data_IF_915810158682
#
_entry.id   IF_915810158682
#
_cell.length_a   1.000
_cell.length_b   1.000
_cell.length_c   1.000
_cell.angle_alpha   90.00
_cell.angle_beta   90.00
_cell.angle_gamma   90.00
#
_symmetry.space_group_name_H-M   'P 1'
#
loop_
_entity.id
_entity.type
_entity.pdbx_description
1 polymer ?
#
# COMPACT_ATOMS: atom_id res chain seq x y z
N UNK A 1 -9.38 -14.52 22.92
CA UNK A 1 -8.88 -13.41 22.96
C UNK A 1 -10.26 -12.51 22.44
N UNK A 2 -9.87 -11.32 23.37
CA UNK A 2 -11.11 -10.06 23.19
C UNK A 2 -11.11 -9.50 21.46
N UNK A 3 -12.58 -9.36 21.48
CA UNK A 3 -12.41 -8.75 19.96
C UNK A 3 -11.69 -7.11 19.55
N UNK A 4 -11.57 -6.47 21.26
CA UNK A 4 -11.00 -5.40 21.22
C UNK A 4 -9.42 -5.52 20.54
N UNK A 5 -8.78 -6.69 21.61
CA UNK A 5 -7.13 -6.77 21.19
C UNK A 5 -6.98 -7.28 19.60
N UNK A 6 -7.92 -8.22 19.19
CA UNK A 6 -7.83 -8.44 17.43
C UNK A 6 -8.06 -6.91 16.56
N UNK A 7 -9.10 -6.20 16.83
CA UNK A 7 -9.11 -4.75 16.40
C UNK A 7 -7.57 -3.84 16.79
N UNK A 8 -7.05 -3.68 17.70
CA UNK A 8 -6.14 -2.83 17.91
C UNK A 8 -4.33 -3.58 16.88
N UNK A 9 -4.25 -4.74 17.37
CA UNK A 9 -3.55 -5.69 16.53
C UNK A 9 -3.74 -5.44 14.73
N UNK A 10 -4.73 -5.64 14.39
CA UNK A 10 -5.30 -5.06 13.05
C UNK A 10 -4.84 -3.68 12.69
N UNK A 11 -4.80 -2.43 13.12
CA UNK A 11 -4.96 -1.40 13.41
C UNK A 11 -3.54 -1.02 13.50
N UNK A 12 -2.31 -1.68 14.59
CA UNK A 12 -1.34 -1.74 14.53
C UNK A 12 -0.64 -1.65 13.19
N UNK A 13 -1.00 -2.91 12.64
CA UNK A 13 0.01 -3.52 11.52
C UNK A 13 -0.55 -2.88 10.44
N UNK A 14 -2.08 -2.38 10.07
CA UNK A 14 -2.30 -1.24 9.03
C UNK A 14 -1.35 0.12 8.93
N UNK A 15 -0.93 0.49 9.92
CA UNK A 15 -0.06 1.47 10.17
C UNK A 15 1.11 1.13 10.18
N UNK A 16 1.62 0.12 10.60
CA UNK A 16 3.37 -0.54 10.14
C UNK A 16 3.64 -0.43 8.96
N UNK A 17 2.30 -1.43 8.19
CA UNK A 17 2.45 -1.04 6.71
C UNK A 17 2.48 0.27 5.89
N UNK A 18 2.22 1.28 6.77
CA UNK A 18 2.45 2.48 5.76
C UNK A 18 3.90 3.04 5.70
N UNK A 19 4.73 2.79 6.73
CA UNK A 19 6.21 2.73 6.91
C UNK A 19 6.50 2.29 6.02
N UNK A 20 6.48 0.80 5.78
CA UNK A 20 7.41 -0.17 4.48
C UNK A 20 6.66 0.46 3.14
N UNK A 21 5.49 0.89 3.06
CA UNK A 21 5.04 1.34 1.69
C UNK A 21 5.71 2.49 1.59
N UNK A 22 6.18 3.92 2.24
CA UNK A 22 6.93 4.77 2.56
C UNK A 22 8.24 4.51 1.82
N UNK A 23 8.69 3.24 2.08
CA UNK A 23 10.48 2.69 1.88
C UNK A 23 11.26 2.51 3.40
N UNK A 24 10.29 2.68 4.19
CA UNK A 24 11.31 3.29 5.14
C UNK A 24 11.41 2.20 6.51
N UNK A 25 11.17 0.75 5.59
CA UNK A 25 11.56 0.15 6.53
C UNK A 25 12.64 -0.63 7.31
N UNK A 26 13.95 0.19 6.51
CA UNK A 26 15.32 0.25 7.34
C UNK A 26 15.32 1.26 8.36
N UNK A 27 14.71 2.79 8.55
CA UNK A 27 14.53 3.96 9.06
C UNK A 27 14.82 4.02 10.16
N UNK A 28 15.58 4.37 10.88
CA UNK A 28 15.82 4.74 12.16
C UNK A 28 14.23 5.27 12.96
N UNK A 29 13.97 4.10 14.40
CA UNK A 29 12.56 4.54 14.63
C UNK A 29 12.53 6.09 15.99
N UNK A 30 13.29 6.52 16.06
CA UNK A 30 13.30 7.96 16.86
C UNK A 30 12.82 8.76 15.29
N UNK A 31 13.31 9.20 14.27
CA UNK A 31 13.54 9.41 12.98
C UNK A 31 11.86 9.43 12.84
N UNK A 32 11.56 7.92 12.61
CA UNK A 32 10.47 7.46 11.64
C UNK A 32 9.13 8.44 13.09
N UNK A 33 9.51 8.15 14.11
CA UNK A 33 8.12 9.16 15.39
C UNK A 33 8.55 10.78 15.42
N UNK A 34 9.55 11.15 15.28
CA UNK A 34 9.81 12.44 14.30
C UNK A 34 9.16 12.98 13.75
N UNK A 35 9.01 12.14 12.28
CA UNK A 35 8.43 12.74 11.14
C UNK A 35 7.04 12.25 11.67
N UNK A 36 5.86 11.67 12.20
CA UNK A 36 4.80 11.83 12.74
C UNK A 36 4.50 12.71 13.62
N UNK A 37 5.63 13.21 14.53
CA UNK A 37 4.91 14.39 15.14
C UNK A 37 4.83 15.80 14.86
N UNK A 38 5.63 16.18 13.96
CA UNK A 38 5.99 17.22 13.00
C UNK A 38 4.77 16.90 12.34
N UNK A 39 4.19 15.68 11.61
CA UNK A 39 3.28 15.80 10.42
C UNK A 39 1.68 16.08 11.80
N UNK A 40 1.88 15.57 12.69
CA UNK A 40 0.80 15.86 13.77
C UNK A 40 0.53 17.21 13.75
N UNK A 41 1.16 18.03 14.12
CA UNK A 41 0.99 19.39 14.02
C UNK A 41 0.00 19.97 13.09
N UNK A 42 0.58 19.76 11.69
CA UNK A 42 -0.29 20.27 10.75
C UNK A 42 -2.01 20.24 10.66
N UNK A 43 -2.44 21.37 10.89
CA UNK A 43 -3.74 21.67 10.48
C UNK A 43 -4.45 20.90 9.45
N UNK A 44 -5.71 20.00 10.29
CA UNK A 44 -6.57 19.66 9.17
C UNK A 44 -6.96 20.70 8.23
N UNK A 45 -7.04 20.30 7.05
CA UNK A 45 -7.49 21.16 5.95
C UNK A 45 -6.79 22.58 5.76
N UNK A 46 -5.55 22.55 5.72
CA UNK A 46 -4.59 23.58 5.70
C UNK A 46 -4.10 22.82 4.20
N UNK A 47 -3.69 23.58 3.27
CA UNK A 47 -2.68 23.48 2.21
C UNK A 47 -1.90 22.52 2.38
N UNK A 48 -0.82 22.84 3.41
CA UNK A 48 -0.07 21.32 3.33
C UNK A 48 -0.98 19.80 3.77
N UNK A 49 -1.93 19.68 4.62
CA UNK A 49 -2.29 19.15 5.19
C UNK A 49 -2.60 18.31 3.54
N UNK A 50 -3.15 19.09 2.64
CA UNK A 50 -4.09 18.92 1.22
C UNK A 50 -2.36 18.35 0.44
N UNK A 51 -1.78 18.83 0.32
CA UNK A 51 -0.64 17.99 -0.54
C UNK A 51 -0.19 17.22 0.53
N UNK A 52 0.09 16.72 1.14
CA UNK A 52 0.85 15.47 1.88
C UNK A 52 -0.55 14.29 1.61
N UNK A 53 -1.61 14.53 1.75
CA UNK A 53 -3.07 13.60 1.17
C UNK A 53 -2.82 13.14 0.23
N UNK A 54 -2.35 14.43 -0.92
CA UNK A 54 -2.05 14.34 -2.47
C UNK A 54 -1.17 13.37 -3.07
N UNK A 55 -0.13 13.47 -1.89
CA UNK A 55 1.31 12.88 -1.93
C UNK A 55 1.03 11.54 -1.95
N UNK A 56 0.61 10.97 -0.88
CA UNK A 56 0.07 9.98 -0.40
C UNK A 56 -1.18 9.20 -1.15
N UNK A 57 -1.89 9.84 -1.44
CA UNK A 57 -3.06 9.15 -2.18
C UNK A 57 -2.33 8.64 -3.99
N UNK A 58 -1.36 9.60 -4.82
CA UNK A 58 -1.01 9.49 -5.41
C UNK A 58 0.06 8.00 -5.48
N UNK A 59 1.08 7.88 -4.34
CA UNK A 59 1.83 6.72 -4.07
C UNK A 59 0.81 5.34 -3.94
N UNK A 60 -0.24 5.50 -3.27
CA UNK A 60 -0.69 3.99 -3.01
C UNK A 60 -1.66 3.83 -4.91
N UNK A 61 -1.92 4.69 -5.21
CA UNK A 61 -2.07 4.78 -7.06
C UNK A 61 -0.83 3.76 -7.80
N UNK A 62 0.50 4.46 -7.58
CA UNK A 62 1.28 3.64 -8.32
C UNK A 62 1.58 2.27 -7.68
N UNK A 63 1.52 2.31 -6.71
CA UNK A 63 1.75 0.51 -6.20
C UNK A 63 0.42 -0.13 -6.83
N UNK A 64 -0.59 -0.07 -6.50
CA UNK A 64 -1.73 -0.42 -7.41
C UNK A 64 -1.77 -0.99 -9.05
N UNK A 65 -1.05 0.04 -9.15
CA UNK A 65 -0.87 0.04 -11.08
C UNK A 65 0.50 -0.82 -11.19
N UNK A 66 1.20 -0.98 -10.38
CA UNK A 66 2.03 -1.81 -10.53
C UNK A 66 2.01 -3.12 -10.00
N UNK A 67 1.03 -3.30 -9.45
CA UNK A 67 0.59 -4.72 -8.71
C UNK A 67 -0.27 -5.73 -9.67
N UNK A 68 -1.07 -4.50 -10.94
CA UNK A 68 -1.79 -4.67 -11.73
C UNK A 68 -0.95 -5.21 -13.11
N UNK A 69 0.06 -4.54 -13.19
CA UNK A 69 1.17 -4.67 -14.31
C UNK A 69 1.87 -6.42 -14.47
N UNK A 70 1.91 -6.68 -12.56
CA UNK A 70 2.89 -7.61 -12.58
C UNK A 70 1.88 -9.34 -12.60
N UNK A 71 0.67 -8.90 -12.70
CA UNK A 71 -0.42 -9.58 -12.79
C UNK A 71 -0.84 -10.01 -14.14
N UNK A 72 -1.01 -9.21 -15.46
CA UNK A 72 -0.91 -9.07 -16.45
C UNK A 72 0.06 -9.88 -17.31
N UNK A 73 1.64 -9.80 -17.10
CA UNK A 73 2.71 -10.27 -17.62
C UNK A 73 3.28 -11.49 -16.73
N UNK A 74 2.09 -12.21 -16.22
CA UNK A 74 2.44 -13.84 -16.05
C UNK A 74 0.99 -14.65 -16.48
N UNK A 75 0.49 -14.29 -17.34
CA UNK A 75 -0.30 -15.16 -18.42
C UNK A 75 0.47 -15.63 -19.38
N UNK A 76 0.78 -17.24 -19.44
CA UNK A 76 1.28 -17.73 -20.72
C UNK A 76 -0.43 -17.58 -21.45
N UNK A 77 -0.22 -17.17 -22.47
CA UNK A 77 -1.34 -17.67 -24.03
C UNK A 77 -1.25 -19.20 -24.13
N UNK A 78 -2.26 -19.88 -23.30
CA UNK A 78 -2.56 -21.05 -24.10
C UNK A 78 -3.34 -20.70 -25.69
N UNK A 79 -1.95 -20.94 -26.30
CA UNK A 79 -2.06 -20.97 -28.00
C UNK A 79 -2.27 -22.87 -28.35
N UNK A 80 -3.66 -22.45 -28.69
CA UNK A 80 -4.70 -23.35 -29.39
C UNK A 80 -4.04 -24.68 -29.46
N UNK A 81 -4.84 -26.16 -29.65
CA UNK A 81 -5.08 -27.04 -30.48
C UNK A 81 -6.48 -27.45 -30.79
N UNK A 82 -6.41 -27.26 -32.03
CA UNK A 82 -8.16 -27.50 -32.79
C UNK A 82 -8.32 -28.95 -33.04
N UNK A 83 -9.95 -28.61 -32.73
CA UNK A 83 -10.68 -29.93 -33.76
C UNK A 83 -10.07 -31.19 -34.16
N UNK A 84 -10.33 -32.39 -33.87
CA UNK A 84 -10.74 -33.73 -34.53
C UNK A 84 -12.06 -34.12 -33.98
N UNK A 85 -12.73 -34.24 -34.95
CA UNK A 85 -13.83 -35.04 -34.68
C UNK A 85 -13.84 -36.34 -35.86
N UNK A 86 -14.15 -37.40 -35.49
CA UNK A 86 -14.15 -38.55 -36.45
C UNK A 86 -13.51 -39.90 -35.80
N UNK A 87 -14.18 -40.95 -35.53
CA UNK A 87 -15.67 -41.66 -36.38
C UNK A 87 -16.32 -41.96 -35.36
#
# INVERSE_FOLDING_TARGET
MTEDRKKDAREKITLGGLVVKAGLRQADRAFLLGVLLEAATIRVGSAEHHRLKAKGGMAFQRERMKSAELTEAGSPVSAGSEKSNGE
#
